data_IF_703518940230
#
_entry.id   IF_703518940230
#
_cell.length_a   1.000
_cell.length_b   1.000
_cell.length_c   1.000
_cell.angle_alpha   90.00
_cell.angle_beta   90.00
_cell.angle_gamma   90.00
#
_symmetry.space_group_name_H-M   'P 1'
#
loop_
_entity.id
_entity.type
_entity.pdbx_description
1 polymer ?
#
# COMPACT_ATOMS: atom_id res chain seq x y z
N UNK A 1 5.70 -18.32 27.33
CA UNK A 1 6.74 -17.38 27.04
C UNK A 1 6.09 -16.14 26.24
N UNK A 2 6.03 -15.07 26.11
CA UNK A 2 5.05 -14.19 26.38
C UNK A 2 6.21 -13.28 24.87
N UNK A 3 5.80 -13.25 23.98
CA UNK A 3 6.51 -12.47 22.74
C UNK A 3 5.80 -11.31 22.57
N UNK A 4 7.09 -10.00 23.30
CA UNK A 4 6.84 -8.36 22.93
C UNK A 4 6.87 -7.94 21.90
N UNK A 5 5.46 -7.85 20.99
CA UNK A 5 5.63 -7.15 19.65
C UNK A 5 5.98 -6.30 20.22
N UNK A 6 7.26 -5.01 20.00
CA UNK A 6 7.38 -4.02 19.72
C UNK A 6 7.26 -2.96 19.05
N UNK A 7 6.00 -2.37 18.84
CA UNK A 7 5.45 -1.07 17.70
C UNK A 7 6.11 -0.18 17.76
N UNK A 8 6.96 0.17 16.64
CA UNK A 8 7.67 1.35 16.51
C UNK A 8 6.71 2.62 16.76
N UNK A 9 7.32 3.51 17.40
CA UNK A 9 7.01 4.90 17.53
C UNK A 9 7.27 5.56 16.06
N UNK A 10 6.20 5.90 15.51
CA UNK A 10 5.33 6.88 14.29
C UNK A 10 6.83 7.87 13.33
N UNK A 11 7.51 7.41 12.58
CA UNK A 11 8.47 7.84 11.92
C UNK A 11 7.53 8.72 10.39
N UNK A 12 8.26 10.06 10.73
CA UNK A 12 7.46 10.72 9.37
C UNK A 12 8.41 11.48 8.49
N UNK A 13 7.92 11.62 7.33
CA UNK A 13 8.97 12.32 5.97
C UNK A 13 7.71 13.06 5.51
N UNK A 14 8.34 14.62 5.55
CA UNK A 14 6.62 15.60 5.09
C UNK A 14 5.85 15.09 5.83
N UNK A 15 4.76 14.49 4.39
CA UNK A 15 3.49 14.03 4.19
C UNK A 15 3.03 12.75 4.59
N UNK A 16 4.29 12.12 4.96
CA UNK A 16 4.36 10.54 4.85
C UNK A 16 4.30 10.12 6.30
N UNK A 17 3.48 9.12 7.05
CA UNK A 17 3.30 8.33 8.17
C UNK A 17 3.00 7.15 8.47
N UNK A 18 4.33 6.20 9.24
CA UNK A 18 4.19 5.15 9.75
C UNK A 18 3.42 5.18 11.23
N UNK A 19 2.00 5.13 10.74
CA UNK A 19 1.00 4.18 11.51
C UNK A 19 1.14 3.56 12.86
N UNK A 20 1.51 2.04 12.27
CA UNK A 20 1.37 0.86 12.75
C UNK A 20 2.33 0.61 12.23
N UNK A 21 3.46 -0.55 12.47
CA UNK A 21 4.22 -1.78 11.76
C UNK A 21 5.00 -2.64 12.34
N UNK A 22 4.65 -3.60 12.82
CA UNK A 22 5.72 -4.87 13.63
C UNK A 22 7.27 -4.85 13.04
N UNK A 23 7.76 -4.86 13.57
CA UNK A 23 9.61 -4.21 13.63
C UNK A 23 9.89 -5.75 12.99
N UNK A 24 9.10 -6.51 12.62
CA UNK A 24 9.69 -7.87 11.86
C UNK A 24 9.63 -7.87 10.19
N UNK A 25 8.19 -7.32 10.35
CA UNK A 25 7.51 -6.61 9.41
C UNK A 25 8.95 -5.65 8.32
N UNK A 26 8.75 -4.48 8.71
CA UNK A 26 9.55 -3.69 8.54
C UNK A 26 11.07 -4.25 8.10
N UNK A 27 11.35 -4.66 9.11
CA UNK A 27 13.02 -5.26 9.19
C UNK A 27 12.96 -6.52 7.89
N UNK A 28 11.76 -7.22 7.19
CA UNK A 28 11.72 -8.14 6.04
C UNK A 28 11.41 -7.35 5.02
N UNK A 29 11.07 -6.01 5.35
CA UNK A 29 10.78 -4.98 3.95
C UNK A 29 12.46 -5.02 3.86
N UNK A 30 13.05 -4.38 4.68
CA UNK A 30 14.22 -3.46 4.56
C UNK A 30 15.05 -4.44 4.15
N UNK A 31 15.46 -5.49 4.58
CA UNK A 31 15.97 -6.27 4.13
C UNK A 31 15.64 -7.67 3.18
N UNK A 32 14.86 -6.73 2.31
CA UNK A 32 14.65 -7.42 0.39
C UNK A 32 16.09 -7.83 -0.12
N UNK A 33 15.94 -8.78 -0.68
CA UNK A 33 17.68 -9.18 -1.52
C UNK A 33 17.34 -8.45 -2.58
N UNK A 34 17.95 -8.34 -3.53
CA UNK A 34 18.16 -7.72 -4.81
C UNK A 34 16.90 -8.54 -5.82
N UNK A 35 17.28 -9.21 -5.46
CA UNK A 35 16.70 -10.52 -6.67
C UNK A 35 14.82 -10.51 -6.61
N UNK A 36 14.40 -9.78 -5.00
CA UNK A 36 12.95 -9.87 -4.69
C UNK A 36 12.24 -8.95 -5.11
N UNK A 37 11.24 -9.33 -6.02
CA UNK A 37 9.90 -8.46 -6.38
C UNK A 37 9.29 -7.80 -5.39
N UNK A 38 9.37 -6.93 -5.24
CA UNK A 38 7.62 -5.70 -4.14
C UNK A 38 6.92 -6.47 -5.43
N UNK A 39 5.57 -6.75 -5.38
CA UNK A 39 4.66 -6.46 -5.93
C UNK A 39 3.39 -5.48 -5.41
N UNK A 40 3.22 -4.42 -6.10
CA UNK A 40 2.26 -2.81 -6.03
C UNK A 40 1.64 -3.01 -6.65
N UNK A 41 0.62 -2.92 -5.87
CA UNK A 41 -1.05 -3.49 -6.16
C UNK A 41 -1.58 -1.42 -6.07
N UNK A 42 -2.03 -0.98 -7.14
CA UNK A 42 -3.02 0.46 -6.91
C UNK A 42 -4.25 0.36 -7.33
N UNK A 43 -5.01 1.24 -7.04
CA UNK A 43 -6.04 1.11 -7.45
C UNK A 43 -6.45 1.95 -8.91
N UNK A 44 -7.13 1.46 -9.93
CA UNK A 44 -7.49 2.38 -11.11
C UNK A 44 -7.88 3.67 -10.62
N UNK A 45 -7.73 4.88 -10.35
CA UNK A 45 -8.16 6.64 -9.48
C UNK A 45 -7.97 7.69 -10.70
N UNK A 46 -8.82 8.37 -10.31
CA UNK A 46 -8.86 9.47 -11.31
C UNK A 46 -7.22 10.30 -10.66
N UNK A 47 -6.69 11.11 -11.36
CA UNK A 47 -6.29 11.89 -11.04
C UNK A 47 -6.19 12.93 -9.72
N UNK A 48 -5.12 13.29 -8.85
CA UNK A 48 -5.45 14.26 -8.26
C UNK A 48 -5.51 15.80 -8.80
N UNK A 49 -6.36 16.17 -8.06
CA UNK A 49 -6.79 18.00 -8.94
C UNK A 49 -5.33 18.69 -9.14
N UNK A 50 -4.86 18.36 -7.97
CA UNK A 50 -3.47 19.24 -8.18
C UNK A 50 -2.65 18.83 -8.86
N UNK A 51 -2.37 17.68 -9.84
CA UNK A 51 -1.79 17.09 -10.76
C UNK A 51 -1.40 17.54 -11.79
N UNK A 52 -0.17 17.78 -12.39
CA UNK A 52 0.49 18.09 -13.32
C UNK A 52 0.75 16.56 -14.54
N UNK A 53 0.37 15.61 -13.69
CA UNK A 53 0.30 14.52 -14.81
C UNK A 53 -0.60 14.09 -15.50
N UNK A 54 0.14 13.82 -17.24
CA UNK A 54 -0.32 13.69 -18.05
C UNK A 54 -2.34 12.72 -17.85
N UNK A 55 -3.21 12.45 -18.01
CA UNK A 55 -4.68 12.33 -17.77
C UNK A 55 -4.19 10.98 -18.18
N UNK A 56 -3.38 10.49 -19.10
CA UNK A 56 -3.10 8.53 -19.52
C UNK A 56 -1.96 8.38 -18.70
N UNK A 57 -1.32 9.04 -17.77
CA UNK A 57 -0.47 8.38 -16.76
C UNK A 57 -0.89 7.46 -15.69
N UNK A 58 -0.47 6.80 -15.65
CA UNK A 58 -0.47 6.47 -14.19
C UNK A 58 -0.20 7.32 -12.91
N UNK A 59 -0.97 7.60 -12.00
CA UNK A 59 -1.07 8.40 -10.42
C UNK A 59 -0.08 7.71 -9.58
N UNK A 60 0.27 6.29 -9.75
CA UNK A 60 1.23 6.12 -8.88
C UNK A 60 2.63 5.60 -9.19
N UNK A 61 2.94 5.79 -10.62
CA UNK A 61 3.67 5.81 -11.77
C UNK A 61 5.30 6.25 -10.51
N UNK A 62 5.46 7.43 -9.98
CA UNK A 62 6.26 7.78 -8.72
C UNK A 62 6.67 7.05 -7.80
N UNK A 63 5.38 6.24 -7.31
CA UNK A 63 5.52 5.23 -6.44
C UNK A 63 6.63 4.20 -6.63
N UNK A 64 6.17 3.31 -7.36
CA UNK A 64 6.94 2.24 -7.97
C UNK A 64 8.55 2.53 -8.53
N UNK A 65 8.33 3.68 -9.49
CA UNK A 65 10.02 4.28 -9.96
C UNK A 65 10.61 4.48 -8.17
N UNK A 66 10.63 5.08 -7.23
CA UNK A 66 10.81 5.29 -5.86
C UNK A 66 11.06 4.26 -5.03
N UNK A 67 10.79 3.12 -5.26
CA UNK A 67 10.83 1.82 -4.47
C UNK A 67 12.09 1.03 -5.15
N UNK A 68 12.91 0.61 -3.37
CA UNK A 68 14.71 0.67 -4.01
C UNK A 68 14.55 -0.90 -4.62
N UNK A 69 13.94 -1.61 -5.31
CA UNK A 69 13.59 -2.76 -5.62
C UNK A 69 12.85 -3.37 -6.49
N UNK A 70 13.09 -4.07 -7.61
CA UNK A 70 12.43 -4.60 -8.73
C UNK A 70 10.73 -4.51 -8.56
N UNK A 71 10.15 -3.70 -9.34
CA UNK A 71 8.91 -3.55 -9.03
C UNK A 71 7.71 -4.51 -9.86
N UNK A 72 6.92 -4.68 -9.35
CA UNK A 72 6.03 -5.44 -10.47
C UNK A 72 4.82 -4.71 -10.18
N UNK A 73 4.59 -4.12 -10.73
CA UNK A 73 3.29 -2.60 -10.64
C UNK A 73 1.94 -3.84 -11.52
N UNK A 74 0.67 -4.16 -10.52
CA UNK A 74 -0.62 -4.53 -10.48
C UNK A 74 -1.70 -4.10 -10.34
N UNK A 75 -1.94 -2.68 -11.58
CA UNK A 75 -3.16 -2.47 -11.45
C UNK A 75 -4.29 -2.59 -11.22
N UNK A 76 -5.40 -2.48 -9.84
CA UNK A 76 -6.55 -3.29 -10.12
C UNK A 76 -8.10 -2.14 -10.20
N UNK A 77 -9.08 -2.83 -10.62
CA UNK A 77 -10.61 -2.27 -10.59
C UNK A 77 -11.16 -2.43 -9.24
N UNK A 78 -11.25 -1.44 -8.85
CA UNK A 78 -12.72 -1.38 -7.53
C UNK A 78 -13.72 -2.19 -7.76
N UNK A 79 -14.60 -2.16 -8.45
CA UNK A 79 -15.47 -2.62 -9.28
C UNK A 79 -15.22 -4.43 -9.55
N UNK A 80 -14.06 -4.59 -9.81
CA UNK A 80 -14.13 -6.35 -10.39
C UNK A 80 -13.10 -6.68 -8.89
N UNK A 81 -12.63 -5.96 -7.92
CA UNK A 81 -12.05 -6.93 -6.55
C UNK A 81 -10.59 -7.73 -7.37
N UNK A 82 -10.19 -8.45 -6.40
CA UNK A 82 -9.00 -9.37 -6.63
C UNK A 82 -9.73 -10.69 -7.76
N UNK A 83 -8.80 -10.24 -8.75
CA UNK A 83 -8.78 -11.71 -9.91
C UNK A 83 -7.75 -12.69 -9.38
N UNK A 84 -8.01 -13.83 -10.38
CA UNK A 84 -6.91 -15.02 -10.80
C UNK A 84 -5.38 -14.12 -10.78
N UNK A 85 -5.18 -13.02 -12.27
CA UNK A 85 -4.36 -12.64 -12.49
C UNK A 85 -3.48 -11.73 -10.87
N UNK A 86 -4.13 -11.34 -9.88
CA UNK A 86 -3.86 -10.65 -8.98
C UNK A 86 -2.89 -11.53 -8.21
N UNK A 87 -3.01 -13.16 -8.08
CA UNK A 87 -2.81 -13.95 -6.99
C UNK A 87 -1.81 -14.77 -7.77
N UNK A 88 -1.59 -14.46 -9.02
CA UNK A 88 -0.86 -15.51 -9.87
C UNK A 88 0.53 -14.58 -9.56
N UNK A 89 0.36 -13.17 -8.82
CA UNK A 89 2.21 -12.21 -9.01
C UNK A 89 2.73 -12.72 -7.51
N UNK A 90 1.70 -13.19 -6.95
CA UNK A 90 2.02 -13.23 -5.14
C UNK A 90 3.27 -14.17 -5.11
N UNK A 91 3.22 -15.64 -5.59
CA UNK A 91 4.04 -16.26 -5.67
C UNK A 91 5.54 -16.19 -5.47
N UNK A 92 6.05 -14.75 -6.67
CA UNK A 92 7.04 -14.50 -6.67
C UNK A 92 7.46 -13.70 -6.00
N UNK A 93 6.43 -12.86 -5.20
CA UNK A 93 7.01 -11.38 -4.45
C UNK A 93 7.29 -11.43 -3.23
N UNK A 94 8.80 -10.97 -3.22
CA UNK A 94 9.52 -10.92 -1.44
C UNK A 94 8.81 -10.00 -1.08
N UNK A 95 8.25 -8.79 -1.41
CA UNK A 95 6.89 -8.13 -0.70
C UNK A 95 5.94 -7.75 -1.34
N UNK A 96 5.10 -7.60 -0.45
CA UNK A 96 3.17 -6.45 -1.00
C UNK A 96 3.24 -5.19 -1.18
N UNK A 97 3.39 -4.28 -1.60
CA UNK A 97 2.71 -3.13 -0.77
C UNK A 97 1.62 -3.04 -1.82
N UNK A 98 0.18 -2.81 -0.73
CA UNK A 98 -1.24 -2.24 -1.57
C UNK A 98 -1.77 -1.09 -0.97
N UNK A 99 -2.30 -0.12 -1.88
CA UNK A 99 -2.58 0.82 -2.09
C UNK A 99 -4.06 1.25 -2.04
N UNK A 100 -4.25 1.91 -1.09
CA UNK A 100 -5.91 2.45 -0.70
C UNK A 100 -5.81 3.95 -0.85
N UNK A 101 -6.62 4.33 -2.06
CA UNK A 101 -6.89 5.60 -2.32
C UNK A 101 -8.25 6.40 -1.82
N UNK A 102 -8.23 7.03 -0.77
CA UNK A 102 -9.89 7.98 -0.62
C UNK A 102 -9.46 9.32 -0.14
N UNK A 103 -9.08 9.72 -1.28
CA UNK A 103 -9.15 11.54 -1.81
C UNK A 103 -10.60 11.85 -1.84
N UNK A 104 -10.92 13.43 -2.08
CA UNK A 104 -11.91 13.47 -2.10
C UNK A 104 -11.89 13.80 -3.70
N UNK A 105 -11.74 13.53 -4.43
CA UNK A 105 -11.63 13.44 -6.09
C UNK A 105 -12.20 12.07 -6.38
N UNK A 106 -11.30 10.71 -5.51
CA UNK A 106 -11.53 9.57 -5.76
C UNK A 106 -13.15 9.20 -5.02
N UNK A 107 -13.64 9.48 -3.50
CA UNK A 107 -14.75 9.15 -3.13
C UNK A 107 -15.89 10.12 -3.71
N UNK A 108 -15.51 10.91 -4.72
CA UNK A 108 -16.57 11.99 -5.57
C UNK A 108 -17.08 10.78 -6.76
N UNK A 109 -15.61 10.65 -6.99
CA UNK A 109 -15.97 9.20 -8.74
C UNK A 109 -16.77 8.07 -8.11
N UNK A 110 -15.90 7.71 -6.84
CA UNK A 110 -17.01 6.34 -6.57
C UNK A 110 -16.84 6.51 -4.97
N UNK A 111 -18.59 6.62 -4.78
CA UNK A 111 -18.72 6.45 -3.30
C UNK A 111 -18.41 5.41 -2.17
N UNK A 112 -17.92 4.62 -2.89
CA UNK A 112 -17.97 2.71 -1.97
C UNK A 112 -16.27 2.73 -1.89
N UNK A 113 -15.46 3.55 -2.66
CA UNK A 113 -14.39 3.18 -3.02
C UNK A 113 -13.11 2.42 -1.61
N UNK A 114 -13.50 3.19 -0.52
CA UNK A 114 -12.96 2.60 0.40
C UNK A 114 -13.45 1.18 0.89
N UNK A 115 -14.29 0.77 0.89
CA UNK A 115 -15.13 -0.71 0.82
C UNK A 115 -14.56 -1.89 0.09
N UNK A 116 -14.26 -0.86 -1.49
CA UNK A 116 -13.81 -1.73 -2.78
C UNK A 116 -12.20 -2.21 -2.18
N UNK A 117 -11.88 -0.97 -2.10
CA UNK A 117 -10.44 -1.22 -2.54
C UNK A 117 -9.96 -1.83 -0.78
N UNK A 118 -10.71 -1.77 0.27
CA UNK A 118 -9.99 -2.82 1.95
C UNK A 118 -10.23 -4.14 1.77
N UNK A 119 -11.96 -4.27 0.68
CA UNK A 119 -11.90 -5.62 0.14
C UNK A 119 -11.34 -6.50 -0.78
N UNK A 120 -10.46 -5.86 -1.59
CA UNK A 120 -9.50 -5.92 -2.46
C UNK A 120 -8.27 -6.24 -1.39
N UNK A 121 -8.03 -5.30 -0.64
CA UNK A 121 -6.60 -6.07 0.32
C UNK A 121 -6.94 -6.78 1.08
N UNK A 122 -8.20 -7.20 2.03
CA UNK A 122 -8.44 -8.78 2.69
C UNK A 122 -8.26 -9.73 1.83
N UNK A 123 -8.72 -10.11 0.36
CA UNK A 123 -8.53 -10.89 -0.45
C UNK A 123 -7.26 -11.22 -0.89
N UNK A 124 -6.21 -10.25 -0.77
CA UNK A 124 -4.91 -10.18 -1.07
C UNK A 124 -4.17 -11.02 0.03
N UNK A 125 -4.36 -9.90 1.12
CA UNK A 125 -3.66 -11.04 2.44
C UNK A 125 -4.30 -12.52 2.84
N UNK A 126 -5.84 -12.73 2.86
CA UNK A 126 -6.09 -14.29 2.47
C UNK A 126 -5.75 -14.98 1.59
N UNK A 127 -4.99 -14.68 0.24
CA UNK A 127 -4.25 -14.98 -0.32
C UNK A 127 -3.03 -15.11 -0.26
N UNK A 128 -2.12 -14.78 0.44
CA UNK A 128 -0.88 -14.29 1.13
C UNK A 128 -0.48 -15.55 2.19
N UNK A 129 -1.91 -15.84 3.36
CA UNK A 129 -1.86 -16.49 4.54
C UNK A 129 -2.35 -18.23 4.00
N UNK A 130 -3.13 -18.17 2.75
CA UNK A 130 -3.19 -19.58 2.52
C UNK A 130 -2.02 -20.15 1.16
N UNK A 131 -1.14 -19.32 0.71
CA UNK A 131 0.10 -19.58 -0.32
C UNK A 131 1.24 -19.97 0.61
N UNK A 132 1.51 -21.21 0.71
CA UNK A 132 2.72 -21.83 1.81
C UNK A 132 4.20 -21.15 1.10
N UNK A 133 4.22 -20.67 -0.27
CA UNK A 133 5.31 -20.29 -1.12
C UNK A 133 5.74 -18.52 -0.50
N UNK A 134 4.61 -18.12 -0.06
CA UNK A 134 4.63 -16.41 0.44
C UNK A 134 4.39 -16.61 2.20
N UNK A 135 4.33 -17.76 2.43
CA UNK A 135 4.27 -17.79 4.15
C UNK A 135 5.40 -16.53 4.70
N UNK A 136 4.88 -15.59 5.43
CA UNK A 136 5.59 -14.62 5.67
C UNK A 136 6.49 -13.41 4.79
N UNK A 137 5.47 -13.36 3.60
CA UNK A 137 6.05 -12.20 2.69
C UNK A 137 5.08 -11.27 3.57
N UNK A 138 6.16 -9.72 3.68
CA UNK A 138 5.34 -8.60 4.64
C UNK A 138 4.58 -7.79 3.58
N UNK A 139 3.37 -7.72 3.87
CA UNK A 139 2.25 -6.96 3.06
C UNK A 139 1.63 -5.70 4.01
N UNK A 140 2.24 -4.66 3.32
CA UNK A 140 1.95 -3.49 3.47
C UNK A 140 0.80 -2.44 3.01
N UNK A 141 0.05 -1.65 3.75
CA UNK A 141 -1.20 -1.24 3.19
C UNK A 141 -0.26 0.52 3.16
N UNK A 142 -0.55 0.60 2.10
CA UNK A 142 -0.28 2.55 2.12
C UNK A 142 -1.95 2.92 2.08
N UNK A 143 -2.39 3.64 2.48
CA UNK A 143 -3.40 4.88 2.36
C UNK A 143 -3.35 5.98 2.30
N UNK A 144 -3.96 6.69 1.22
CA UNK A 144 -4.06 7.97 0.62
C UNK A 144 -5.39 8.54 0.86
N UNK A 145 -5.25 9.61 2.03
CA UNK A 145 -6.38 9.96 2.06
C UNK A 145 -6.14 11.58 2.53
N UNK A 146 -6.89 12.47 1.64
CA UNK A 146 -6.89 13.95 1.99
C UNK A 146 -7.57 14.54 3.15
N UNK A 147 -8.00 14.04 4.08
CA UNK A 147 -9.02 14.80 4.91
C UNK A 147 -8.73 14.25 6.46
N UNK A 148 -8.82 14.87 7.08
CA UNK A 148 -8.84 14.18 8.91
C UNK A 148 -9.62 13.45 9.23
N UNK A 149 -10.59 12.54 8.26
CA UNK A 149 -11.13 11.43 8.42
C UNK A 149 -10.23 10.07 8.03
N UNK A 150 -8.78 10.27 7.13
CA UNK A 150 -7.57 9.42 6.93
C UNK A 150 -7.28 8.42 8.53
N UNK A 151 -7.97 9.13 10.01
CA UNK A 151 -7.77 8.40 11.12
C UNK A 151 -8.89 7.39 10.69
N UNK A 152 -9.84 8.02 11.41
CA UNK A 152 -11.19 7.05 10.95
C UNK A 152 -10.87 5.81 9.57
N UNK A 153 -10.38 5.84 8.33
CA UNK A 153 -9.93 5.13 7.71
C UNK A 153 -8.78 3.96 8.35
N UNK A 154 -7.88 4.75 8.66
CA UNK A 154 -6.74 3.60 9.33
C UNK A 154 -7.45 2.89 10.38
N UNK A 155 -7.93 3.65 11.28
CA UNK A 155 -8.67 2.41 12.31
C UNK A 155 -9.70 1.24 12.15
N UNK A 156 -10.52 1.51 11.07
CA UNK A 156 -11.45 0.93 10.05
C UNK A 156 -10.40 -0.08 9.86
N UNK A 157 -9.75 -0.03 9.54
CA UNK A 157 -8.49 -1.15 8.53
C UNK A 157 -7.43 -1.58 9.82
N UNK A 158 -7.44 -1.85 10.94
CA UNK A 158 -6.62 -2.35 12.05
C UNK A 158 -6.89 -3.72 12.17
N UNK A 159 -7.57 -4.58 11.24
CA UNK A 159 -6.52 -6.12 11.10
C UNK A 159 -5.19 -5.53 10.11
N UNK A 160 -5.30 -4.76 9.44
CA UNK A 160 -3.76 -4.67 8.77
C UNK A 160 -2.92 -4.12 9.75
N UNK A 161 -1.56 -5.13 10.04
CA UNK A 161 -0.89 -4.60 10.93
C UNK A 161 0.40 -4.00 10.09
N UNK A 162 0.76 -3.60 9.10
CA UNK A 162 1.85 -2.56 8.87
C UNK A 162 0.64 -1.57 7.92
N UNK A 163 0.31 -0.50 8.34
CA UNK A 163 -0.06 1.12 7.53
C UNK A 163 0.63 2.27 7.46
N UNK A 164 0.82 2.33 6.90
CA UNK A 164 1.68 4.00 6.09
C UNK A 164 0.44 4.44 5.66
N UNK A 165 0.30 5.84 6.07
CA UNK A 165 -0.27 7.01 5.67
C UNK A 165 0.25 8.21 4.66
N UNK A 166 -0.69 8.87 3.86
CA UNK A 166 0.07 9.74 3.16
C UNK A 166 -1.35 10.74 2.79
N UNK A 167 -1.38 12.01 2.58
CA UNK A 167 -2.31 13.32 2.54
C UNK A 167 -2.54 13.04 1.33
N UNK A 168 -1.90 13.16 0.49
CA UNK A 168 -2.45 13.03 -1.20
C UNK A 168 -1.33 11.90 -1.92
N UNK A 169 -1.34 11.83 -3.40
CA UNK A 169 -0.78 10.75 -4.00
C UNK A 169 0.28 11.73 -5.08
N UNK A 170 0.83 12.84 -4.68
CA UNK A 170 1.49 13.83 -5.73
C UNK A 170 2.64 13.01 -5.09
N UNK A 171 3.62 12.98 -6.72
CA UNK A 171 4.96 12.69 -6.47
C UNK A 171 5.62 12.46 -5.26
N UNK A 172 5.69 14.25 -5.04
CA UNK A 172 6.18 13.97 -3.24
C UNK A 172 6.15 13.44 -2.23
N UNK A 173 4.38 13.15 -2.41
CA UNK A 173 4.34 12.44 -1.01
C UNK A 173 4.46 10.36 -1.15
N UNK A 174 3.99 10.07 -2.03
CA UNK A 174 4.62 8.71 -2.88
C UNK A 174 6.10 8.29 -2.46
N UNK A 175 6.51 9.69 -2.72
CA UNK A 175 8.29 9.56 -2.59
C UNK A 175 8.71 9.23 -1.25
N UNK A 176 8.35 9.96 -0.35
CA UNK A 176 7.90 10.27 1.06
C UNK A 176 7.49 8.99 2.00
N UNK A 177 6.48 8.16 1.18
CA UNK A 177 5.78 7.01 1.94
C UNK A 177 7.13 6.33 1.66
N UNK A 178 7.43 6.07 0.03
CA UNK A 178 8.98 4.98 0.23
C UNK A 178 9.89 5.11 1.00
N UNK A 179 10.53 6.40 1.71
CA UNK A 179 11.57 6.81 2.43
C UNK A 179 10.82 6.21 4.02
N UNK A 180 9.99 6.47 4.12
CA UNK A 180 9.36 5.82 5.19
C UNK A 180 9.05 4.88 5.90
N UNK A 181 9.00 3.80 4.54
CA UNK A 181 9.12 2.33 4.48
C UNK A 181 10.76 1.87 4.81
N UNK A 182 11.04 2.62 3.78
CA UNK A 182 12.85 1.99 3.61
C UNK A 182 13.94 2.44 4.56
N UNK A 183 13.61 3.48 5.06
CA UNK A 183 14.65 4.28 5.76
C UNK A 183 15.60 5.67 4.65
#
# INVERSE_FOLDING_TARGET
MSSTTSTHRVSSDGNAKLVRCPDDILNRLRRLNEAEVITLFTPFVPHSPSSTLARDMDPFEALGRALPRQVRHVPYRMDSGMTELHADFLPASGAAVIVVCITDNVISSSPRAFEQQVNFARDVWRKIAELKSVAGVPAIMLLVSSDAAGRAYAEAMQEFPALVMIDDYTTTALVNAVRVLFG
#
